data_IF_759106736595
#
_entry.id   IF_759106736595
#
_cell.length_a   1.000
_cell.length_b   1.000
_cell.length_c   1.000
_cell.angle_alpha   90.00
_cell.angle_beta   90.00
_cell.angle_gamma   90.00
#
_symmetry.space_group_name_H-M   'P 1'
#
loop_
_entity.id
_entity.type
_entity.pdbx_description
1 polymer ?
#
# COMPACT_ATOMS: atom_id res chain seq x y z
N UNK A 1 36.45 -32.84 35.73
CA UNK A 1 35.52 -33.02 34.96
C UNK A 1 34.17 -32.30 34.80
N UNK A 2 33.83 -31.38 33.97
CA UNK A 2 32.94 -30.28 33.53
C UNK A 2 31.95 -30.59 33.12
N UNK A 3 30.78 -30.47 33.19
CA UNK A 3 30.12 -30.97 32.50
C UNK A 3 29.09 -29.59 31.62
N UNK A 4 29.13 -28.98 30.99
CA UNK A 4 28.44 -28.49 30.12
C UNK A 4 27.10 -28.70 29.74
N UNK A 5 25.95 -28.70 30.06
CA UNK A 5 24.68 -28.83 29.42
C UNK A 5 24.32 -27.26 28.59
N UNK A 6 24.43 -27.76 27.17
CA UNK A 6 23.75 -26.53 26.15
C UNK A 6 22.12 -26.87 26.11
N UNK A 7 21.20 -25.63 26.82
CA UNK A 7 19.86 -25.48 26.29
C UNK A 7 19.89 -24.75 25.32
N UNK A 8 19.22 -25.97 24.11
CA UNK A 8 18.78 -25.49 22.54
C UNK A 8 17.22 -24.74 23.01
N UNK A 9 17.13 -23.89 22.78
CA UNK A 9 15.71 -23.30 22.71
C UNK A 9 15.08 -23.40 21.56
N UNK A 10 14.00 -24.18 21.16
CA UNK A 10 13.24 -24.58 20.35
C UNK A 10 11.96 -23.51 20.57
N UNK A 11 12.05 -22.37 19.69
CA UNK A 11 11.07 -21.80 19.30
C UNK A 11 10.39 -21.91 18.05
N UNK A 12 9.03 -22.39 18.53
CA UNK A 12 8.44 -22.59 17.25
C UNK A 12 7.83 -21.60 16.26
N UNK A 13 8.36 -22.10 14.78
CA UNK A 13 7.92 -21.22 13.60
C UNK A 13 6.35 -21.78 13.56
N UNK A 14 5.63 -21.53 13.53
CA UNK A 14 3.77 -21.63 13.72
C UNK A 14 3.41 -20.88 13.75
N UNK A 15 3.25 -19.16 13.44
CA UNK A 15 2.01 -18.60 13.03
C UNK A 15 2.14 -17.50 11.62
N UNK A 16 2.07 -17.95 10.65
CA UNK A 16 2.64 -17.27 9.65
C UNK A 16 1.29 -16.94 8.16
N UNK A 17 0.67 -17.80 8.89
CA UNK A 17 -0.90 -18.33 7.91
C UNK A 17 -2.19 -18.05 8.13
N UNK A 18 -2.42 -17.05 9.02
CA UNK A 18 -3.73 -16.99 9.09
C UNK A 18 -3.99 -15.11 9.50
N UNK A 19 -2.92 -14.46 8.89
CA UNK A 19 -2.83 -13.08 8.06
C UNK A 19 -3.34 -12.41 6.41
N UNK A 20 -3.39 -13.67 5.51
CA UNK A 20 -3.88 -13.57 4.51
C UNK A 20 -5.11 -13.10 3.78
N UNK A 21 -6.25 -13.63 4.85
CA UNK A 21 -7.47 -13.63 4.55
C UNK A 21 -8.12 -11.95 4.25
N UNK A 22 -7.51 -11.49 4.78
CA UNK A 22 -8.65 -10.05 5.32
C UNK A 22 -8.35 -8.90 4.07
N UNK A 23 -7.45 -9.71 3.41
CA UNK A 23 -6.70 -8.21 2.40
C UNK A 23 -7.40 -8.21 1.17
N UNK A 24 -8.23 -9.75 0.84
CA UNK A 24 -9.13 -9.18 -0.46
C UNK A 24 -10.47 -8.75 -0.48
N UNK A 25 -10.84 -7.78 0.40
CA UNK A 25 -12.27 -7.06 0.42
C UNK A 25 -11.33 -5.55 0.61
N UNK A 26 -10.47 -5.17 0.16
CA UNK A 26 -9.93 -3.71 -0.41
C UNK A 26 -9.53 -3.47 -1.46
N UNK A 27 -9.80 -3.92 -2.69
CA UNK A 27 -10.02 -3.97 -4.26
C UNK A 27 -10.69 -4.34 -4.67
N UNK A 28 -11.73 -4.45 -5.37
CA UNK A 28 -12.50 -3.44 -6.29
C UNK A 28 -11.62 -2.79 -7.10
N UNK A 29 -10.96 -3.15 -7.99
CA UNK A 29 -10.14 -2.36 -9.26
C UNK A 29 -11.50 -2.37 -9.82
N UNK A 30 -12.61 -1.36 -9.85
CA UNK A 30 -13.60 -1.36 -10.69
C UNK A 30 -13.64 -0.34 -11.77
N UNK A 31 -12.37 -1.34 -13.16
CA UNK A 31 -13.11 -0.35 -14.00
C UNK A 31 -14.58 -0.35 -14.89
N UNK A 32 -15.65 0.04 -14.13
CA UNK A 32 -16.65 0.34 -14.54
C UNK A 32 -15.78 1.71 -15.96
N UNK A 33 -15.88 1.15 -17.17
CA UNK A 33 -16.21 1.64 -18.30
C UNK A 33 -17.83 1.47 -18.67
N UNK A 34 -18.14 3.41 -17.97
CA UNK A 34 -19.64 3.44 -17.87
C UNK A 34 -19.44 4.69 -19.27
N UNK A 35 -20.02 4.28 -19.96
CA UNK A 35 -20.44 4.82 -21.49
C UNK A 35 -20.94 6.03 -21.29
N UNK A 36 -21.14 7.24 -21.96
CA UNK A 36 -21.89 8.76 -21.80
C UNK A 36 -22.97 8.53 -21.94
N UNK A 37 -23.82 8.28 -21.41
CA UNK A 37 -25.46 8.23 -21.59
C UNK A 37 -25.54 9.88 -21.24
N UNK A 38 -26.01 10.41 -22.45
CA UNK A 38 -26.20 11.86 -22.95
C UNK A 38 -27.80 12.16 -22.23
N UNK A 39 -27.88 12.14 -21.23
CA UNK A 39 -29.78 12.84 -21.00
C UNK A 39 -29.67 14.37 -20.81
N UNK A 40 -31.12 14.90 -22.09
CA UNK A 40 -31.04 15.95 -22.40
C UNK A 40 -31.92 16.83 -21.11
N UNK A 41 -31.54 17.71 -20.31
CA UNK A 41 -32.16 18.55 -19.05
C UNK A 41 -32.89 19.36 -19.89
N UNK A 42 -34.29 19.34 -19.67
CA UNK A 42 -35.12 20.11 -19.97
C UNK A 42 -35.18 21.29 -19.33
N UNK A 43 -34.61 22.31 -19.71
CA UNK A 43 -35.23 23.90 -18.91
C UNK A 43 -35.74 23.72 -18.34
N UNK A 44 -35.15 24.13 -16.55
CA UNK A 44 -36.08 24.53 -15.53
C UNK A 44 -36.06 26.06 -15.77
N UNK A 45 -37.35 27.34 -15.49
CA UNK A 45 -37.16 28.50 -15.02
C UNK A 45 -36.16 29.41 -14.11
N UNK A 46 -35.49 29.89 -14.32
CA UNK A 46 -34.31 30.71 -13.59
C UNK A 46 -34.65 31.54 -12.99
N UNK A 47 -34.57 30.58 -11.41
CA UNK A 47 -35.01 31.46 -10.54
C UNK A 47 -33.84 31.69 -9.77
N UNK A 48 -34.17 33.27 -9.39
CA UNK A 48 -32.88 34.33 -8.96
C UNK A 48 -32.36 34.28 -7.68
N UNK A 49 -30.75 33.17 -7.78
CA UNK A 49 -30.17 33.17 -6.55
C UNK A 49 -29.57 33.66 -5.72
N UNK A 50 -30.12 33.83 -4.55
CA UNK A 50 -29.58 34.87 -3.85
C UNK A 50 -27.40 34.45 -3.92
N UNK A 51 -26.59 35.48 -3.63
CA UNK A 51 -25.35 34.78 -3.44
C UNK A 51 -25.20 33.94 -2.82
N UNK A 52 -24.92 32.88 -2.99
CA UNK A 52 -24.28 31.76 -2.27
C UNK A 52 -22.52 32.27 -1.36
N UNK A 53 -23.39 31.98 -0.19
CA UNK A 53 -21.83 32.18 0.81
C UNK A 53 -20.73 31.35 0.12
N UNK A 54 -19.38 31.80 0.00
CA UNK A 54 -17.99 31.54 -0.17
C UNK A 54 -18.11 30.03 0.21
N UNK A 55 -17.97 28.56 -0.30
CA UNK A 55 -17.92 27.70 0.22
C UNK A 55 -16.67 27.83 0.89
N UNK A 56 -16.01 27.40 1.88
CA UNK A 56 -14.66 26.75 2.84
C UNK A 56 -13.62 26.09 1.42
N UNK A 57 -12.57 26.92 1.49
CA UNK A 57 -11.38 25.86 0.07
C UNK A 57 -11.46 24.67 1.34
N UNK A 58 -11.06 24.18 0.78
CA UNK A 58 -10.87 22.64 1.47
C UNK A 58 -9.63 22.72 1.52
N UNK A 59 -9.10 22.25 3.35
CA UNK A 59 -7.29 22.31 3.45
C UNK A 59 -7.32 20.85 2.56
N UNK A 60 -5.50 22.13 2.16
CA UNK A 60 -4.54 21.36 1.16
C UNK A 60 -3.43 20.80 2.20
N UNK A 61 -2.53 19.75 2.08
CA UNK A 61 -1.83 19.56 2.58
C UNK A 61 -1.60 17.98 3.17
N UNK A 62 -0.85 17.70 4.41
CA UNK A 62 -1.02 16.81 5.38
C UNK A 62 -1.93 16.07 6.03
N UNK A 63 -2.49 17.81 6.07
CA UNK A 63 -3.61 17.58 7.60
C UNK A 63 -4.89 17.47 6.49
N UNK A 64 -4.84 17.65 4.82
CA UNK A 64 -6.32 17.53 4.06
C UNK A 64 -6.85 16.31 4.52
N UNK A 65 -7.76 16.06 4.31
CA UNK A 65 -8.98 14.97 4.93
C UNK A 65 -8.90 14.20 3.43
N UNK A 66 -8.57 13.18 3.36
CA UNK A 66 -8.51 11.93 2.15
C UNK A 66 -9.54 10.93 2.66
N UNK A 67 -10.31 10.49 1.96
CA UNK A 67 -11.44 9.17 1.89
C UNK A 67 -11.10 7.82 1.16
N UNK A 68 -9.65 7.32 1.38
CA UNK A 68 -9.37 5.97 0.50
C UNK A 68 -11.23 4.91 0.90
N UNK A 69 -11.87 5.02 -0.48
CA UNK A 69 -12.42 3.81 -0.74
C UNK A 69 -14.04 3.93 0.12
N UNK A 70 -14.22 5.33 0.01
CA UNK A 70 -15.46 5.71 0.98
C UNK A 70 -15.83 5.41 2.23
N UNK A 71 -15.46 5.12 3.24
CA UNK A 71 -15.71 4.87 4.69
C UNK A 71 -15.20 5.52 5.51
N UNK A 72 -13.66 5.93 5.80
CA UNK A 72 -13.17 6.89 6.94
C UNK A 72 -12.55 8.10 6.08
N UNK A 73 -12.95 9.33 6.63
CA UNK A 73 -11.72 10.05 6.07
C UNK A 73 -11.00 10.37 7.05
N UNK A 74 -9.32 10.15 6.09
CA UNK A 74 -8.10 10.52 7.46
C UNK A 74 -7.82 11.26 6.73
N UNK A 75 -6.53 11.89 8.13
CA UNK A 75 -5.44 12.53 7.24
C UNK A 75 -4.67 12.39 6.29
N UNK A 76 -3.90 13.36 5.31
CA UNK A 76 -2.86 12.42 4.32
C UNK A 76 -2.13 12.08 5.34
N UNK A 77 -1.51 12.42 6.31
CA UNK A 77 -0.42 12.24 7.40
C UNK A 77 -1.18 10.72 7.64
N UNK A 78 -2.04 10.62 8.28
CA UNK A 78 -2.41 9.31 9.25
C UNK A 78 -2.51 7.84 8.02
N UNK A 79 -2.69 8.77 6.27
CA UNK A 79 -2.77 7.40 6.28
C UNK A 79 -1.49 7.00 5.41
N UNK A 80 -0.75 7.75 5.12
CA UNK A 80 0.45 7.37 4.97
C UNK A 80 1.58 6.51 5.85
N UNK A 81 1.42 7.50 7.26
CA UNK A 81 1.85 6.44 8.19
C UNK A 81 1.30 5.06 8.34
N UNK A 82 -0.12 4.97 8.15
CA UNK A 82 -0.88 3.33 8.25
C UNK A 82 -0.01 2.50 6.80
N UNK A 83 -0.13 3.05 5.38
CA UNK A 83 0.43 2.64 4.51
C UNK A 83 1.86 1.59 4.91
N UNK A 84 2.59 2.62 5.34
CA UNK A 84 4.07 2.23 5.55
C UNK A 84 4.42 1.30 6.46
N UNK A 85 3.47 1.20 7.72
CA UNK A 85 3.29 0.37 8.80
C UNK A 85 2.43 -0.69 8.40
N UNK A 86 1.72 -0.79 7.62
CA UNK A 86 1.06 -2.08 7.54
C UNK A 86 0.96 -2.52 5.36
N UNK A 87 1.04 -1.84 4.87
CA UNK A 87 0.97 -2.53 3.55
C UNK A 87 3.05 -2.16 3.19
N UNK A 88 3.97 -1.12 3.34
CA UNK A 88 5.41 -1.71 3.17
C UNK A 88 6.22 -1.60 4.34
N UNK A 89 5.28 -2.51 5.20
CA UNK A 89 6.39 -3.05 6.51
C UNK A 89 7.72 -3.45 5.92
N UNK A 90 8.91 -3.28 6.61
CA UNK A 90 9.49 -3.91 6.45
C UNK A 90 10.63 -3.32 5.32
N UNK A 91 9.85 -2.78 4.19
CA UNK A 91 10.40 -2.58 3.11
C UNK A 91 11.62 -1.28 3.13
N UNK A 92 12.67 -0.86 2.31
CA UNK A 92 13.17 0.36 2.29
C UNK A 92 12.75 1.30 1.94
N UNK A 93 12.44 2.12 2.54
CA UNK A 93 11.81 3.41 1.85
C UNK A 93 9.77 2.97 2.40
N UNK A 94 9.64 2.53 2.87
CA UNK A 94 8.24 2.02 3.12
C UNK A 94 7.64 3.49 3.05
N UNK A 95 7.81 4.80 3.93
CA UNK A 95 6.83 5.74 3.93
C UNK A 95 7.50 6.67 2.34
N UNK A 96 8.03 6.04 1.90
CA UNK A 96 8.49 7.48 0.58
C UNK A 96 7.37 6.05 -0.14
N UNK A 97 7.14 5.26 -0.14
CA UNK A 97 6.05 4.27 -1.03
C UNK A 97 4.52 4.56 -0.89
N UNK A 98 4.94 4.18 0.38
CA UNK A 98 3.41 5.08 1.32
C UNK A 98 2.87 6.07 0.83
N UNK A 99 3.78 7.34 0.42
CA UNK A 99 3.43 8.75 0.43
C UNK A 99 2.91 8.70 -1.15
N UNK A 100 3.53 8.00 -1.97
CA UNK A 100 3.24 8.42 -3.17
C UNK A 100 2.18 7.32 -3.67
N UNK A 101 1.56 6.53 -2.89
CA UNK A 101 0.54 5.66 -3.24
C UNK A 101 -0.85 7.03 -2.65
N UNK A 102 -0.59 7.44 -1.41
CA UNK A 102 -1.53 8.52 -0.85
C UNK A 102 -2.09 9.61 -1.68
N UNK A 103 -0.76 9.82 -2.08
CA UNK A 103 -0.93 10.96 -3.42
C UNK A 103 -1.88 10.60 -4.84
N UNK A 104 -1.41 9.36 -5.19
CA UNK A 104 -2.24 8.89 -6.01
C UNK A 104 -3.69 8.46 -5.73
N UNK A 105 -3.98 8.35 -4.74
CA UNK A 105 -5.18 8.67 -4.33
C UNK A 105 -6.09 9.85 -4.30
N UNK A 106 -5.07 10.72 -3.56
CA UNK A 106 -6.22 11.66 -2.70
C UNK A 106 -5.39 13.03 -3.56
N UNK A 107 -5.87 13.89 -3.82
CA UNK A 107 -5.29 15.09 -4.97
C UNK A 107 -5.05 16.03 -3.84
N UNK A 108 -5.80 15.94 -2.19
CA UNK A 108 -5.62 17.30 -1.79
C UNK A 108 -4.36 16.78 -0.77
N UNK A 109 -3.93 15.59 -1.11
CA UNK A 109 -2.37 15.31 0.01
C UNK A 109 -0.85 15.91 -1.39
N UNK A 110 -1.93 16.22 -2.54
CA UNK A 110 -0.03 16.41 -3.05
C UNK A 110 0.33 17.74 -2.40
N UNK A 111 0.41 18.50 -1.75
CA UNK A 111 1.13 19.46 -0.82
C UNK A 111 1.41 18.83 0.16
N UNK A 112 1.44 18.00 0.42
CA UNK A 112 1.66 17.14 1.45
C UNK A 112 3.44 16.35 1.04
N UNK A 113 4.44 17.59 2.06
CA UNK A 113 5.55 17.02 1.97
C UNK A 113 6.00 16.05 2.39
N UNK A 114 7.05 14.96 1.53
CA UNK A 114 7.52 13.74 2.02
C UNK A 114 8.31 14.23 3.65
N UNK A 115 9.05 15.13 3.41
CA UNK A 115 9.71 15.07 4.95
C UNK A 115 8.83 15.76 6.22
N UNK A 116 7.46 16.34 5.97
CA UNK A 116 6.48 15.99 6.71
C UNK A 116 5.59 15.14 7.15
N UNK A 117 5.23 14.28 5.94
CA UNK A 117 4.53 13.01 5.98
C UNK A 117 5.49 12.03 6.84
N UNK A 118 6.78 11.63 7.09
CA UNK A 118 7.59 10.80 6.64
C UNK A 118 8.99 11.38 7.71
N UNK A 119 9.00 12.08 8.91
CA UNK A 119 10.62 12.74 9.77
C UNK A 119 11.50 11.61 9.85
N UNK A 120 10.63 10.31 10.13
CA UNK A 120 12.13 9.42 10.50
C UNK A 120 12.91 8.78 9.21
N UNK A 121 12.28 8.70 7.96
CA UNK A 121 13.07 8.97 6.49
C UNK A 121 13.98 9.93 6.21
N UNK A 122 13.25 11.10 6.68
CA UNK A 122 14.22 12.73 6.09
C UNK A 122 15.38 12.84 6.63
N UNK A 123 15.17 12.04 7.83
CA UNK A 123 16.79 11.97 9.16
C UNK A 123 17.42 11.30 8.58
N UNK A 124 17.65 10.22 7.38
CA UNK A 124 18.54 8.95 7.05
C UNK A 124 18.78 8.42 8.16
N UNK A 125 18.26 7.89 9.32
CA UNK A 125 18.80 6.97 10.34
C UNK A 125 17.73 5.75 10.39
N UNK A 126 17.22 5.17 8.94
CA UNK A 126 16.10 4.36 8.88
C UNK A 126 16.49 3.16 8.94
N UNK A 127 17.84 2.58 9.87
CA UNK A 127 18.09 1.05 9.90
C UNK A 127 17.84 0.74 11.21
N UNK A 128 16.96 0.71 11.46
CA UNK A 128 16.12 -0.25 12.71
C UNK A 128 15.27 -1.57 12.39
N UNK A 129 15.49 -2.71 13.15
CA UNK A 129 16.62 -3.24 13.45
C UNK A 129 16.47 -4.68 13.25
N UNK A 130 17.64 -5.22 13.04
CA UNK A 130 18.25 -6.74 12.33
C UNK A 130 18.86 -6.92 11.37
N UNK A 131 19.10 -5.84 9.83
CA UNK A 131 19.92 -6.57 9.11
C UNK A 131 19.96 -5.47 7.83
N UNK A 132 20.19 -4.22 8.44
CA UNK A 132 21.30 -3.14 7.76
C UNK A 132 22.70 -3.10 7.85
N UNK A 133 22.98 -4.44 7.79
CA UNK A 133 24.52 -4.50 7.17
C UNK A 133 24.61 -3.84 6.06
N UNK A 134 25.43 -2.70 5.77
CA UNK A 134 26.17 -2.60 4.05
C UNK A 134 26.47 -4.44 4.51
N UNK A 135 26.46 -4.85 2.80
CA UNK A 135 26.39 -5.69 2.45
C UNK A 135 28.06 -5.46 2.46
N UNK A 136 28.73 -5.82 3.47
CA UNK A 136 30.51 -5.48 3.51
C UNK A 136 30.81 -6.19 2.73
N UNK A 137 31.81 -5.75 1.76
CA UNK A 137 32.78 -6.41 0.69
C UNK A 137 33.54 -7.25 1.69
N UNK A 138 33.49 -9.00 1.60
CA UNK A 138 33.88 -9.73 2.28
C UNK A 138 33.72 -10.98 2.73
N UNK A 139 32.16 -11.39 2.01
CA UNK A 139 31.23 -12.85 2.09
C UNK A 139 32.25 -13.16 1.04
N UNK A 140 33.67 -14.25 1.43
CA UNK A 140 33.79 -15.29 0.50
C UNK A 140 32.96 -16.15 -0.27
N UNK A 141 32.79 -15.67 -1.56
CA UNK A 141 32.43 -16.83 -2.68
C UNK A 141 31.95 -18.33 -2.19
N UNK A 142 30.92 -18.47 -1.42
CA UNK A 142 30.49 -19.97 -1.44
C UNK A 142 30.44 -20.12 -2.70
N UNK A 143 31.25 -20.98 -3.30
CA UNK A 143 31.31 -21.83 -4.40
C UNK A 143 30.07 -22.56 -4.91
N UNK A 144 29.02 -21.73 -4.86
CA UNK A 144 27.70 -22.89 -5.73
C UNK A 144 28.14 -23.10 -6.87
N UNK A 145 29.18 -24.59 -6.87
CA UNK A 145 29.37 -25.37 -7.66
C UNK A 145 27.88 -26.33 -7.36
N UNK A 146 26.55 -26.24 -7.96
CA UNK A 146 25.90 -26.88 -8.07
C UNK A 146 24.49 -26.27 -9.07
N UNK A 147 24.84 -27.16 -9.97
CA UNK A 147 23.88 -27.42 -11.44
C UNK A 147 22.67 -26.24 -11.35
N UNK A 148 21.96 -25.67 -12.00
CA UNK A 148 20.67 -25.34 -12.23
C UNK A 148 20.00 -26.21 -13.10
N UNK A 149 19.72 -26.75 -12.04
CA UNK A 149 18.24 -27.53 -12.48
C UNK A 149 16.80 -26.72 -12.92
N UNK A 150 16.67 -26.98 -14.16
CA UNK A 150 15.98 -26.37 -14.93
C UNK A 150 14.46 -25.99 -13.99
N UNK A 151 14.11 -25.22 -13.47
CA UNK A 151 12.62 -25.41 -12.78
C UNK A 151 12.00 -25.18 -13.93
N UNK A 152 10.51 -25.95 -14.06
CA UNK A 152 9.73 -26.12 -15.02
C UNK A 152 9.28 -24.64 -14.95
N UNK A 153 9.07 -23.86 -15.88
CA UNK A 153 8.14 -22.89 -16.00
C UNK A 153 6.41 -23.12 -16.09
N UNK A 154 5.89 -22.61 -15.19
CA UNK A 154 4.77 -22.20 -14.64
C UNK A 154 3.67 -21.87 -16.00
N UNK A 155 2.83 -23.24 -16.39
CA UNK A 155 2.41 -22.60 -18.12
C UNK A 155 0.83 -22.11 -17.21
N UNK A 156 1.03 -20.91 -17.36
CA UNK A 156 -0.74 -20.09 -17.88
C UNK A 156 -1.53 -20.72 -17.75
N UNK A 157 -2.63 -21.13 -17.27
CA UNK A 157 -3.80 -21.75 -17.86
C UNK A 157 -4.95 -20.32 -17.89
N UNK A 158 -5.02 -20.84 -19.26
CA UNK A 158 -6.47 -19.62 -19.63
C UNK A 158 -7.71 -19.72 -18.95
N UNK A 159 -8.24 -18.85 -18.74
CA UNK A 159 -9.19 -18.26 -18.16
C UNK A 159 -10.70 -19.26 -18.50
N UNK A 160 -10.84 -20.00 -17.46
CA UNK A 160 -12.34 -20.89 -17.63
C UNK A 160 -13.18 -20.08 -18.25
N UNK A 161 -13.85 -20.11 -19.44
CA UNK A 161 -15.45 -19.59 -19.42
C UNK A 161 -16.50 -20.15 -18.84
N UNK A 162 -16.99 -19.66 -17.61
CA UNK A 162 -18.13 -19.80 -16.75
C UNK A 162 -19.54 -20.34 -18.11
N UNK A 163 -20.06 -21.17 -17.96
CA UNK A 163 -21.21 -21.60 -18.60
C UNK A 163 -22.20 -20.67 -18.46
N UNK A 164 -23.16 -19.95 -19.54
CA UNK A 164 -23.83 -19.19 -19.64
C UNK A 164 -25.64 -19.56 -18.84
N UNK A 165 -25.81 -20.44 -18.24
CA UNK A 165 -26.84 -21.13 -18.11
C UNK A 165 -27.96 -20.66 -16.47
N UNK A 166 -28.25 -19.43 -16.28
CA UNK A 166 -29.49 -19.12 -16.39
C UNK A 166 -30.19 -17.82 -16.65
N UNK A 167 -30.93 -18.31 -17.59
CA UNK A 167 -31.95 -17.37 -18.16
C UNK A 167 -33.11 -18.32 -17.90
#
# INVERSE_FOLDING_TARGET
>A
STTTTNARAAVGAEDSQRSQSAWHWWWPFNSQAESPGRASTTAAPRAERKPAKPTPEPPVGCDAKCVPGQELSTSCRASVLWYSRFRFHEKKGACVRAHGLVQGQCSGCFACELEEACPEEASGVGCAEGDCQPRSRGQPQRKFGGELAALPVPQRQPPRLLPSSWA
#
